data_IF_511852885029
#
_entry.id   IF_511852885029
#
_cell.length_a   1.000
_cell.length_b   1.000
_cell.length_c   1.000
_cell.angle_alpha   90.00
_cell.angle_beta   90.00
_cell.angle_gamma   90.00
#
_symmetry.space_group_name_H-M   'P 1'
#
loop_
_entity.id
_entity.type
_entity.pdbx_description
1 polymer ?
#
# COMPACT_ATOMS: atom_id res chain seq x y z
N UNK A 1 6.69 6.87 1.36
CA UNK A 1 7.33 5.08 1.05
C UNK A 1 8.62 5.67 1.27
N UNK A 2 9.50 6.17 0.02
CA UNK A 2 11.10 6.40 0.00
C UNK A 2 11.70 6.68 0.95
N UNK A 3 11.28 7.94 1.89
CA UNK A 3 11.71 8.65 3.48
C UNK A 3 11.59 7.12 4.92
N UNK A 4 10.87 6.93 4.46
CA UNK A 4 10.20 5.88 5.37
C UNK A 4 11.30 4.38 4.92
N UNK A 5 11.26 4.11 3.79
CA UNK A 5 12.62 2.97 3.31
C UNK A 5 13.79 3.26 3.93
N UNK A 6 14.56 4.83 4.04
CA UNK A 6 15.73 5.07 3.86
C UNK A 6 15.75 5.20 5.64
N UNK A 7 14.73 5.62 6.70
CA UNK A 7 14.90 5.72 8.11
C UNK A 7 14.77 4.17 8.57
N UNK A 8 14.42 2.93 7.87
CA UNK A 8 14.41 1.60 7.97
C UNK A 8 15.71 0.73 7.66
N UNK A 9 16.66 1.25 7.09
CA UNK A 9 17.76 1.18 5.97
C UNK A 9 18.52 -0.53 6.47
N UNK A 10 18.79 0.02 7.37
CA UNK A 10 19.58 -1.20 8.77
C UNK A 10 18.75 -2.49 9.13
N UNK A 11 17.09 -2.17 8.95
CA UNK A 11 16.11 -3.32 9.07
C UNK A 11 15.91 -4.32 8.01
N UNK A 12 15.98 -3.23 6.94
CA UNK A 12 15.60 -3.73 5.81
C UNK A 12 16.84 -4.88 4.63
N UNK A 13 16.23 -5.74 4.52
CA UNK A 13 17.43 -7.37 3.92
C UNK A 13 17.54 -6.95 2.82
N UNK A 14 16.95 -6.77 1.76
CA UNK A 14 17.24 -6.39 0.78
C UNK A 14 16.70 -4.96 0.11
N UNK A 15 17.62 -4.12 0.32
CA UNK A 15 17.19 -2.81 0.17
C UNK A 15 16.80 -2.30 -1.26
N UNK A 16 17.62 -2.46 -2.52
CA UNK A 16 17.25 -2.48 -3.56
C UNK A 16 16.26 -3.04 -4.21
N UNK A 17 15.80 -4.42 -3.67
CA UNK A 17 14.18 -4.90 -4.42
C UNK A 17 13.09 -4.03 -3.59
N UNK A 18 13.18 -3.50 -2.33
CA UNK A 18 12.58 -2.78 -1.47
C UNK A 18 12.37 -1.93 -2.30
N UNK A 19 13.26 -1.10 -2.65
CA UNK A 19 13.23 0.39 -3.59
C UNK A 19 12.56 0.36 -4.96
N UNK A 20 13.28 -0.75 -5.92
CA UNK A 20 12.32 -1.51 -7.46
C UNK A 20 11.13 -1.39 -6.39
N UNK A 21 10.06 -1.87 -6.12
CA UNK A 21 9.04 -2.17 -5.65
C UNK A 21 8.31 -1.22 -5.02
N UNK A 22 8.84 -0.50 -4.49
CA UNK A 22 8.65 1.17 -4.29
C UNK A 22 8.26 1.57 -5.16
N UNK A 23 8.91 1.70 -6.44
CA UNK A 23 9.16 2.54 -7.52
C UNK A 23 8.00 2.33 -8.41
N UNK A 24 7.72 0.79 -8.76
CA UNK A 24 6.96 0.15 -9.56
C UNK A 24 5.85 -0.31 -9.14
N UNK A 25 5.19 -0.08 -8.01
CA UNK A 25 3.81 -1.23 -7.16
C UNK A 25 2.74 -0.47 -8.04
N UNK A 26 2.58 0.82 -8.18
CA UNK A 26 1.33 1.66 -8.83
C UNK A 26 1.65 1.94 -10.22
N UNK A 27 3.04 2.11 -10.72
CA UNK A 27 3.04 2.25 -12.02
C UNK A 27 2.50 2.53 -12.89
N UNK A 28 1.42 1.20 -13.00
CA UNK A 28 0.34 1.13 -13.80
C UNK A 28 -1.32 0.92 -13.00
N UNK A 29 -1.70 2.07 -13.33
CA UNK A 29 -3.15 2.58 -12.34
C UNK A 29 -3.85 2.77 -13.18
N UNK A 30 -4.89 1.84 -13.36
CA UNK A 30 -6.14 2.46 -13.77
C UNK A 30 -7.55 2.14 -13.02
N UNK A 31 -8.17 3.18 -12.62
CA UNK A 31 -9.22 2.92 -11.40
C UNK A 31 -9.76 2.10 -11.13
N UNK A 32 -9.98 1.30 -12.58
CA UNK A 32 -11.35 0.64 -12.76
C UNK A 32 -10.60 -1.03 -12.93
N UNK A 33 -9.32 -1.26 -12.74
CA UNK A 33 -8.67 -2.48 -12.70
C UNK A 33 -8.41 -3.09 -11.54
N UNK A 34 -8.83 -4.66 -11.81
CA UNK A 34 -8.28 -5.88 -10.21
C UNK A 34 -7.15 -5.97 -11.02
N UNK A 35 -6.58 -5.61 -11.80
CA UNK A 35 -5.05 -6.16 -12.48
C UNK A 35 -3.84 -4.85 -12.16
N UNK A 36 -4.18 -3.83 -11.77
CA UNK A 36 -3.30 -2.74 -11.67
C UNK A 36 -1.94 -3.37 -10.93
N UNK A 37 -1.77 -3.89 -10.01
CA UNK A 37 -0.58 -4.24 -9.25
C UNK A 37 0.11 -5.85 -9.67
N UNK A 38 -0.82 -6.04 -10.54
CA UNK A 38 -0.44 -7.76 -11.00
C UNK A 38 0.43 -7.12 -12.65
N UNK A 39 0.08 -6.36 -12.95
CA UNK A 39 0.42 -5.51 -14.50
C UNK A 39 1.75 -4.87 -13.92
N UNK A 40 1.46 -3.81 -12.86
CA UNK A 40 3.08 -3.23 -12.18
C UNK A 40 4.15 -4.31 -12.27
N UNK A 41 3.47 -5.21 -11.51
CA UNK A 41 4.15 -6.37 -10.83
C UNK A 41 5.37 -7.42 -12.10
N UNK A 42 4.39 -7.25 -13.28
CA UNK A 42 5.07 -8.00 -14.22
C UNK A 42 6.23 -6.94 -15.51
N UNK A 43 5.33 -5.38 -15.49
CA UNK A 43 5.99 -4.77 -15.73
C UNK A 43 7.51 -4.40 -15.36
N UNK A 44 7.64 -4.29 -14.41
CA UNK A 44 8.97 -4.33 -13.56
C UNK A 44 9.64 -5.54 -13.74
N UNK A 45 9.31 -6.57 -13.33
CA UNK A 45 10.34 -7.77 -14.02
C UNK A 45 10.74 -7.66 -15.44
N UNK A 46 10.09 -7.08 -16.50
CA UNK A 46 10.26 -6.97 -17.50
C UNK A 46 11.30 -5.75 -17.77
N UNK A 47 11.38 -4.83 -17.09
CA UNK A 47 12.04 -4.00 -17.50
C UNK A 47 13.24 -3.77 -16.29
N UNK A 48 13.61 -4.82 -15.49
CA UNK A 48 14.20 -5.08 -14.63
C UNK A 48 15.49 -6.45 -15.13
N UNK A 49 14.76 -6.97 -16.10
CA UNK A 49 15.37 -7.90 -17.28
C UNK A 49 16.98 -6.98 -17.94
N UNK A 50 16.47 -6.35 -17.95
CA UNK A 50 17.28 -4.98 -19.18
C UNK A 50 18.78 -4.88 -17.84
N UNK A 51 18.80 -4.97 -16.53
CA UNK A 51 19.64 -4.53 -15.82
C UNK A 51 20.51 -6.02 -15.10
N UNK A 52 20.10 -7.02 -15.89
CA UNK A 52 20.89 -7.92 -15.44
C UNK A 52 21.06 -8.58 -13.80
N UNK A 53 19.54 -7.67 -13.40
CA UNK A 53 19.63 -8.70 -11.87
C UNK A 53 19.33 -10.09 -12.12
N UNK A 54 19.94 -10.75 -11.02
CA UNK A 54 19.74 -12.02 -10.90
C UNK A 54 18.06 -12.63 -11.24
N UNK A 55 17.94 -13.47 -11.16
CA UNK A 55 16.29 -13.72 -11.42
C UNK A 55 15.67 -14.31 -9.56
N UNK A 56 16.29 -14.37 -9.27
CA UNK A 56 15.58 -14.57 -7.51
C UNK A 56 15.31 -13.16 -7.09
N UNK A 57 15.78 -11.83 -7.18
CA UNK A 57 15.95 -10.73 -6.97
C UNK A 57 14.37 -9.78 -7.80
N UNK A 58 14.56 -10.49 -9.06
CA UNK A 58 13.34 -9.93 -9.62
C UNK A 58 12.28 -10.81 -9.52
N UNK A 59 12.22 -12.12 -8.46
CA UNK A 59 10.90 -12.35 -8.21
C UNK A 59 10.08 -12.33 -7.21
N UNK A 60 11.43 -11.91 -6.29
CA UNK A 60 11.38 -10.83 -4.99
C UNK A 60 10.51 -9.56 -5.13
N UNK A 61 11.11 -8.70 -5.82
CA UNK A 61 10.41 -7.76 -6.30
C UNK A 61 9.07 -8.11 -6.85
N UNK A 62 8.61 -9.06 -7.78
CA UNK A 62 7.44 -9.21 -8.25
C UNK A 62 5.82 -9.56 -6.89
N UNK A 63 7.08 -10.15 -6.19
CA UNK A 63 5.91 -10.97 -4.98
C UNK A 63 5.63 -9.84 -4.20
N UNK A 64 6.72 -8.63 -3.88
CA UNK A 64 6.32 -7.49 -3.43
C UNK A 64 5.47 -6.87 -3.50
N UNK A 65 5.58 -6.56 -4.99
CA UNK A 65 4.79 -5.27 -5.72
C UNK A 65 3.27 -6.23 -5.52
N UNK A 66 3.25 -7.59 -5.68
CA UNK A 66 2.08 -8.12 -5.85
C UNK A 66 1.56 -8.32 -4.73
N UNK A 67 2.05 -8.27 -3.81
CA UNK A 67 1.66 -8.05 -2.18
C UNK A 67 0.39 -6.95 -2.10
N UNK A 68 0.88 -6.11 -2.18
CA UNK A 68 0.65 -4.82 -2.58
C UNK A 68 -1.32 -4.68 -2.95
N UNK A 69 -1.59 -5.33 -3.41
CA UNK A 69 -3.04 -5.61 -3.94
C UNK A 69 -4.14 -5.73 -2.90
N UNK A 70 -3.76 -6.79 -2.35
CA UNK A 70 -4.39 -7.36 -1.12
C UNK A 70 -3.79 -6.74 0.76
N UNK A 71 -2.80 -5.88 0.30
CA UNK A 71 -2.28 -5.94 1.47
C UNK A 71 -2.12 -7.14 2.52
N UNK A 72 -1.60 -8.33 1.80
CA UNK A 72 -0.86 -9.16 2.79
C UNK A 72 0.55 -9.84 2.20
N UNK A 73 1.30 -10.68 3.35
CA UNK A 73 2.86 -10.78 2.99
C UNK A 73 2.71 -12.15 2.34
N UNK A 74 3.14 -11.97 1.60
CA UNK A 74 3.71 -13.33 -0.05
C UNK A 74 5.08 -13.74 0.07
N UNK A 75 6.20 -13.07 0.87
CA UNK A 75 7.76 -13.94 0.98
C UNK A 75 7.75 -13.14 3.09
N UNK A 76 7.81 -14.37 3.01
CA UNK A 76 8.39 -14.29 4.60
C UNK A 76 9.59 -14.58 5.02
N UNK A 77 10.61 -14.77 3.86
CA UNK A 77 11.58 -15.27 4.36
C UNK A 77 12.51 -13.99 4.86
N UNK A 78 11.84 -13.00 5.20
CA UNK A 78 12.50 -11.76 5.97
C UNK A 78 11.54 -10.54 5.83
N UNK A 79 11.49 -9.22 6.88
CA UNK A 79 10.49 -8.24 7.11
C UNK A 79 10.35 -7.66 5.79
N UNK A 80 10.99 -7.37 4.57
CA UNK A 80 10.86 -6.43 3.64
C UNK A 80 9.30 -6.22 3.31
N UNK A 81 9.26 -7.53 3.02
CA UNK A 81 7.60 -7.22 2.25
C UNK A 81 6.52 -6.57 3.77
N UNK A 82 6.52 -6.79 4.69
CA UNK A 82 6.31 -6.31 5.97
C UNK A 82 6.25 -4.57 5.83
N UNK A 83 7.33 -4.37 5.61
CA UNK A 83 8.06 -2.55 5.69
C UNK A 83 7.24 -2.22 4.45
N UNK A 84 6.95 -2.99 3.26
CA UNK A 84 6.97 -2.47 2.07
C UNK A 84 5.16 -2.29 2.38
N UNK A 85 4.57 -2.96 2.87
CA UNK A 85 3.16 -2.65 3.20
C UNK A 85 2.92 -1.90 4.22
N UNK A 86 3.61 -1.70 5.06
CA UNK A 86 3.54 -0.11 6.76
C UNK A 86 3.69 0.79 5.57
N UNK A 87 4.73 0.62 4.62
CA UNK A 87 5.02 2.26 4.28
C UNK A 87 3.58 2.71 3.47
N UNK A 88 3.27 1.83 2.71
CA UNK A 88 1.87 1.89 1.64
C UNK A 88 0.97 2.22 2.19
N UNK A 89 0.43 1.49 3.82
CA UNK A 89 -0.80 2.19 4.01
C UNK A 89 -0.85 3.05 5.36
N UNK A 90 1.24 3.59 5.29
CA UNK A 90 1.10 4.63 6.34
C UNK A 90 0.06 5.87 6.60
N UNK A 91 -0.24 6.56 5.06
CA UNK A 91 -1.08 6.95 4.96
C UNK A 91 -2.06 7.03 6.31
N UNK A 92 -2.78 6.15 6.23
CA UNK A 92 -3.87 5.85 7.33
C UNK A 92 -3.35 6.65 8.46
N UNK A 93 -2.27 6.48 9.16
CA UNK A 93 -1.89 6.58 10.49
C UNK A 93 -1.50 8.34 10.67
N UNK A 94 -1.48 8.85 9.84
CA UNK A 94 -1.36 10.38 9.74
C UNK A 94 -1.99 11.12 10.53
N UNK A 95 -1.79 12.17 10.65
CA UNK A 95 -2.91 13.19 11.25
C UNK A 95 -4.29 13.44 10.70
N UNK A 96 -5.04 13.51 11.15
CA UNK A 96 -6.53 13.78 10.55
C UNK A 96 -6.43 15.06 9.12
N UNK A 97 -5.46 16.11 9.12
CA UNK A 97 -5.98 16.95 8.26
C UNK A 97 -5.48 16.68 7.03
N UNK A 98 -3.97 15.33 7.35
CA UNK A 98 -3.14 14.89 6.01
C UNK A 98 -4.51 13.81 5.52
N UNK A 99 -4.66 13.03 6.52
CA UNK A 99 -5.37 11.71 5.94
C UNK A 99 -6.87 12.40 5.36
N UNK A 100 -7.76 13.56 5.86
CA UNK A 100 -8.81 14.12 5.25
C UNK A 100 -8.13 14.69 3.74
N UNK A 101 -7.29 15.83 3.84
CA UNK A 101 -6.56 16.06 2.16
C UNK A 101 -6.08 14.68 1.12
N UNK A 102 -6.39 13.43 2.02
CA UNK A 102 -6.04 12.44 1.04
C UNK A 102 -7.10 11.87 0.61
N UNK A 103 -8.41 11.76 1.63
CA UNK A 103 -9.80 11.40 0.71
C UNK A 103 -10.49 12.39 0.04
N UNK A 104 -9.83 13.34 0.04
CA UNK A 104 -10.60 14.33 -0.86
C UNK A 104 -10.11 14.27 -2.19
N UNK A 105 -8.67 13.90 -1.93
CA UNK A 105 -8.08 13.57 -3.28
C UNK A 105 -8.74 12.24 -4.21
N UNK A 106 -8.74 11.34 -3.14
CA UNK A 106 -9.66 10.19 -3.58
C UNK A 106 -11.41 10.29 -4.58
N UNK A 107 -11.90 11.39 -3.27
CA UNK A 107 -13.25 11.62 -4.02
C UNK A 107 -12.95 12.24 -5.51
N UNK A 108 -12.23 13.04 -5.46
CA UNK A 108 -11.95 13.11 -7.14
C UNK A 108 -11.38 12.76 -7.70
N UNK A 109 -10.55 11.97 -7.60
CA UNK A 109 -9.88 10.54 -9.06
C UNK A 109 -11.80 9.81 -9.03
N UNK A 110 -12.33 9.61 -8.51
CA UNK A 110 -13.50 8.78 -8.64
C UNK A 110 -14.90 9.92 -9.10
N UNK A 111 -14.72 11.38 -9.23
CA UNK A 111 -15.67 12.78 -9.19
C UNK A 111 -16.90 12.08 -10.66
N UNK A 112 -16.69 10.96 -11.52
CA UNK A 112 -17.48 10.18 -12.48
C UNK A 112 -18.68 9.62 -11.57
N UNK A 113 -18.25 9.21 -10.55
CA UNK A 113 -19.28 8.44 -9.68
C UNK A 113 -20.25 9.01 -8.94
N UNK A 114 -21.62 8.98 -8.85
CA UNK A 114 -22.23 9.97 -8.03
C UNK A 114 -22.14 9.40 -6.45
N UNK A 115 -22.34 9.94 -5.55
CA UNK A 115 -22.43 10.19 -4.24
C UNK A 115 -22.93 8.20 -4.17
N UNK A 116 -24.03 8.31 -4.28
CA UNK A 116 -25.08 6.83 -4.30
C UNK A 116 -24.20 5.89 -4.69
N UNK A 117 -23.58 5.41 -5.44
CA UNK A 117 -22.65 4.44 -5.88
C UNK A 117 -21.24 4.83 -4.91
N UNK A 118 -21.02 5.98 -5.01
CA UNK A 118 -19.25 6.12 -4.17
C UNK A 118 -19.24 5.28 -2.96
N UNK A 119 -20.16 6.14 -2.22
CA UNK A 119 -19.99 6.11 -0.43
C UNK A 119 -20.62 4.28 -0.47
N UNK A 120 -21.11 3.67 -0.89
CA UNK A 120 -21.40 2.36 -0.07
C UNK A 120 -20.14 1.39 -0.83
N UNK A 121 -19.38 1.51 -2.08
CA UNK A 121 -18.28 0.95 -2.09
C UNK A 121 -16.79 1.64 -1.73
N UNK A 122 -16.71 2.82 -0.83
CA UNK A 122 -15.83 3.22 -0.52
C UNK A 122 -15.88 2.96 0.96
N UNK A 123 -17.23 2.81 1.95
CA UNK A 123 -17.57 2.26 3.67
C UNK A 123 -16.65 0.72 3.50
N UNK A 124 -17.57 -0.20 1.91
CA UNK A 124 -17.02 -1.44 2.18
C UNK A 124 -15.59 -1.46 2.34
N UNK A 125 -14.65 -0.33 1.29
CA UNK A 125 -13.44 -0.36 1.48
C UNK A 125 -12.29 -0.26 3.00
N UNK A 126 -13.51 0.58 3.75
CA UNK A 126 -12.73 1.36 5.18
C UNK A 126 -13.26 0.13 5.95
N UNK A 127 -14.15 -0.62 5.92
CA UNK A 127 -14.94 -1.28 6.80
C UNK A 127 -14.09 -2.96 6.19
N UNK A 128 -13.22 -2.95 5.05
CA UNK A 128 -12.57 -4.42 5.13
C UNK A 128 -11.25 -4.18 5.84
N UNK A 129 -10.50 -2.44 5.99
CA UNK A 129 -9.62 -2.18 6.72
C UNK A 129 -9.65 -2.82 8.69
N UNK A 130 -10.80 -1.95 8.75
CA UNK A 130 -11.60 -2.64 10.25
C UNK A 130 -11.55 -3.63 10.63
N UNK A 131 -12.26 -4.26 10.02
CA UNK A 131 -12.12 -5.84 9.96
C UNK A 131 -11.12 -7.02 10.88
N UNK A 132 -9.69 -6.25 10.23
CA UNK A 132 -8.33 -6.91 10.20
C UNK A 132 -8.07 -6.83 11.67
N UNK A 133 -7.39 -7.36 12.43
CA UNK A 133 -6.98 -7.86 13.86
C UNK A 133 -5.59 -6.63 13.86
N UNK A 134 -4.87 -6.53 12.75
CA UNK A 134 -3.78 -5.65 12.97
C UNK A 134 -4.05 -4.82 11.34
N UNK A 135 -3.85 -3.07 10.83
CA UNK A 135 -3.49 -2.90 9.55
C UNK A 135 -2.09 -2.89 9.71
N UNK A 136 -1.35 -2.77 10.53
CA UNK A 136 0.27 -2.92 9.96
C UNK A 136 0.54 -4.13 10.20
N UNK A 137 1.91 -4.19 9.90
CA UNK A 137 2.31 -5.82 9.95
C UNK A 137 4.22 -5.61 10.95
N UNK A 138 4.63 -4.90 10.72
CA UNK A 138 6.02 -4.25 12.08
C UNK A 138 5.64 -4.05 13.25
N UNK A 139 6.12 -4.37 14.23
CA UNK A 139 5.39 -3.73 16.05
C UNK A 139 5.90 -2.18 15.92
N UNK A 140 7.26 -2.13 14.87
CA UNK A 140 7.43 -0.66 14.82
C UNK A 140 6.38 0.22 14.43
N UNK A 141 5.27 0.09 12.99
CA UNK A 141 4.46 0.63 12.50
C UNK A 141 3.16 0.52 13.16
N UNK A 142 2.77 -1.01 13.96
CA UNK A 142 1.63 -1.26 14.94
C UNK A 142 1.83 0.18 16.01
N UNK A 143 2.54 0.15 17.19
CA UNK A 143 2.89 0.81 17.56
C UNK A 143 2.85 2.59 17.55
N UNK A 144 3.41 3.14 16.20
CA UNK A 144 3.34 4.21 15.78
C UNK A 144 1.99 4.53 14.83
N UNK A 145 1.32 3.80 14.55
CA UNK A 145 0.13 4.39 13.78
C UNK A 145 -1.29 3.44 14.03
N UNK A 146 -1.59 2.00 14.20
CA UNK A 146 -2.22 1.38 14.69
C UNK A 146 -3.86 2.16 15.36
N UNK A 147 -3.65 2.65 16.13
CA UNK A 147 -4.62 3.36 16.76
C UNK A 147 -4.62 4.78 15.98
N UNK A 148 -4.08 5.44 15.40
CA UNK A 148 -4.60 6.65 14.54
C UNK A 148 -4.94 6.13 13.43
N UNK A 149 -4.98 5.38 12.88
CA UNK A 149 -5.31 4.79 11.71
C UNK A 149 -6.64 4.46 11.64
N UNK A 150 -6.82 3.63 13.05
CA UNK A 150 -8.44 3.30 13.02
C UNK A 150 -9.59 4.32 12.88
N UNK A 151 -8.87 5.37 14.39
CA UNK A 151 -9.73 6.64 14.61
C UNK A 151 -9.87 7.39 12.98
N UNK A 152 -9.08 7.28 12.05
CA UNK A 152 -8.95 7.99 11.13
C UNK A 152 -10.09 7.42 10.14
N UNK A 153 -9.81 5.92 10.10
CA UNK A 153 -10.85 5.40 8.80
C UNK A 153 -12.29 5.22 9.77
N UNK A 154 -12.45 5.26 11.03
CA UNK A 154 -13.88 5.41 11.41
C UNK A 154 -14.22 6.76 10.95
N UNK A 155 -13.51 7.89 11.48
CA UNK A 155 -14.49 9.21 11.20
C UNK A 155 -14.39 9.39 9.42
N UNK A 156 -13.55 8.79 8.51
CA UNK A 156 -13.71 8.62 7.43
C UNK A 156 -15.67 8.25 7.24
N UNK A 157 -15.67 6.26 8.11
CA UNK A 157 -16.79 5.88 7.94
C UNK A 157 -17.91 6.62 8.07
N UNK A 158 -17.40 7.09 9.41
CA UNK A 158 -18.61 8.29 9.93
C UNK A 158 -19.57 9.61 8.98
N UNK A 159 -18.30 9.98 7.91
CA UNK A 159 -18.58 11.37 7.04
C UNK A 159 -19.66 10.41 5.99
N UNK A 160 -19.92 9.09 5.58
CA UNK A 160 -20.51 8.70 4.62
C UNK A 160 -22.30 8.50 4.89
N UNK A 161 -22.52 8.46 6.46
CA UNK A 161 -23.83 8.07 7.05
C UNK A 161 -24.95 9.42 6.63
#
# INVERSE_FOLDING_TARGET
>A
MLNLAKENRAAIKDFDALLFAIWFHDIIYKSRSKRNEKKSAKYAVKRLKNFNLKELKRNKIYKLILSTKKHKILVKTDLDNAFLLDFDLAIFGQDWNVYEAYTQKIRKEYKMFPNFLYRPARKKVLQGFLDRETLYFTEKYKNLFEKQARENLQRELNLYN
#
